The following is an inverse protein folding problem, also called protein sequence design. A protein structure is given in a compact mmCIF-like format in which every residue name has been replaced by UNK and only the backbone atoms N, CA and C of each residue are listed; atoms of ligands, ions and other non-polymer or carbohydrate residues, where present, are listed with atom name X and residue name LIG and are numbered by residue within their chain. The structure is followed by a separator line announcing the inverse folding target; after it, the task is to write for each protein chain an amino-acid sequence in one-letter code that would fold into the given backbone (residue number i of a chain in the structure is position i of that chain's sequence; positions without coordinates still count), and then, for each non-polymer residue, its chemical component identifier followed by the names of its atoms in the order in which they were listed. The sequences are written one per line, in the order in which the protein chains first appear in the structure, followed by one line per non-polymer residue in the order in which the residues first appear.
data_IF_294786533207
#
_entry.id   IF_294786533207
#
_cell.length_a   1.000
_cell.length_b   1.000
_cell.length_c   1.000
_cell.angle_alpha   90.00
_cell.angle_beta   90.00
_cell.angle_gamma   90.00
#
_symmetry.space_group_name_H-M   'P 1'
#
loop_
_entity.id
_entity.type
_entity.pdbx_description
1 polymer ?
#
# COMPACT_ATOMS: atom_id res chain seq x y z
N UNK A 1 2.26 4.75 -36.44
CA UNK A 1 1.10 3.75 -35.96
C UNK A 1 0.51 3.41 -36.96
N UNK A 2 -0.02 2.30 -37.39
CA UNK A 2 -0.94 1.69 -38.73
C UNK A 2 -2.21 2.31 -37.81
N UNK A 3 -3.06 2.51 -39.32
CA UNK A 3 -4.28 3.09 -39.46
C UNK A 3 -5.22 2.16 -38.37
N UNK A 4 -6.44 2.38 -38.08
CA UNK A 4 -7.54 2.09 -37.38
C UNK A 4 -8.29 1.29 -38.97
N UNK A 5 -8.94 0.37 -38.61
CA UNK A 5 -9.74 -0.17 -39.19
C UNK A 5 -11.30 -0.61 -39.18
N UNK A 6 -11.84 -1.15 -39.68
CA UNK A 6 -13.38 -1.44 -40.01
C UNK A 6 -13.38 -2.53 -38.98
N UNK A 7 -12.57 -3.92 -39.53
CA UNK A 7 -12.43 -4.93 -38.75
C UNK A 7 -12.30 -5.11 -37.32
N UNK A 8 -11.10 -3.63 -36.63
CA UNK A 8 -11.10 -3.60 -36.01
C UNK A 8 -11.98 -3.20 -34.97
N UNK A 9 -12.87 -2.22 -35.51
CA UNK A 9 -14.26 -1.73 -35.00
C UNK A 9 -15.59 -2.77 -34.47
N UNK A 10 -15.45 -3.78 -35.67
CA UNK A 10 -16.59 -4.61 -35.20
C UNK A 10 -15.22 -5.98 -33.83
N UNK A 11 -14.42 -6.24 -34.17
CA UNK A 11 -13.91 -6.76 -33.53
C UNK A 11 -13.64 -6.41 -31.59
N UNK A 12 -13.67 -5.03 -31.68
CA UNK A 12 -13.79 -3.99 -30.52
C UNK A 12 -14.98 -4.55 -29.43
N UNK A 13 -16.16 -4.24 -31.18
CA UNK A 13 -17.65 -4.15 -30.68
C UNK A 13 -17.91 -5.67 -29.94
N UNK A 14 -17.61 -6.83 -30.57
CA UNK A 14 -17.66 -8.50 -29.92
C UNK A 14 -17.14 -8.74 -28.88
N UNK A 15 -16.17 -7.96 -28.91
CA UNK A 15 -15.30 -8.44 -27.98
C UNK A 15 -15.65 -7.39 -26.23
N UNK A 16 -15.86 -6.72 -26.58
CA UNK A 16 -17.12 -5.49 -25.67
C UNK A 16 -18.48 -6.37 -25.21
N UNK A 17 -18.69 -7.10 -25.96
CA UNK A 17 -20.33 -7.39 -26.12
C UNK A 17 -20.00 -8.73 -25.22
N UNK A 18 -19.20 -9.33 -25.16
CA UNK A 18 -18.76 -10.58 -24.95
C UNK A 18 -18.07 -10.20 -23.04
N UNK A 19 -18.12 -8.98 -22.82
CA UNK A 19 -17.63 -8.61 -21.75
C UNK A 19 -16.11 -8.54 -21.02
N UNK A 20 -15.21 -8.51 -22.22
CA UNK A 20 -13.77 -8.51 -22.00
C UNK A 20 -13.38 -7.10 -21.72
N UNK A 21 -12.33 -7.41 -20.84
CA UNK A 21 -11.25 -5.90 -20.13
C UNK A 21 -10.79 -5.39 -21.04
N UNK A 22 -11.15 -4.02 -20.84
CA UNK A 22 -9.97 -2.89 -21.81
C UNK A 22 -8.69 -3.44 -22.19
N UNK A 23 -8.20 -4.22 -21.10
CA UNK A 23 -6.83 -4.09 -21.28
C UNK A 23 -6.67 -5.56 -21.60
N UNK A 24 -7.68 -6.70 -22.11
CA UNK A 24 -7.29 -7.59 -22.99
C UNK A 24 -7.69 -7.10 -24.58
N UNK A 25 -8.67 -7.35 -24.60
CA UNK A 25 -9.20 -6.20 -25.59
C UNK A 25 -7.86 -5.60 -26.31
N UNK A 26 -6.61 -4.64 -25.85
CA UNK A 26 -5.46 -3.96 -25.78
C UNK A 26 -4.63 -5.05 -26.24
N UNK A 27 -4.41 -5.89 -25.70
CA UNK A 27 -3.72 -7.18 -25.86
C UNK A 27 -3.78 -7.84 -26.80
N UNK A 28 -5.13 -8.13 -27.63
CA UNK A 28 -5.67 -9.18 -28.17
C UNK A 28 -5.46 -7.90 -29.98
N UNK A 29 -5.84 -6.95 -29.56
CA UNK A 29 -5.65 -6.10 -30.99
C UNK A 29 -4.37 -5.76 -31.01
N UNK A 30 -3.64 -5.65 -30.23
CA UNK A 30 -1.63 -5.27 -29.98
C UNK A 30 -1.83 -3.89 -30.38
N UNK A 31 -3.44 -3.24 -29.74
CA UNK A 31 -3.11 -1.67 -30.06
C UNK A 31 -2.80 -1.03 -28.03
N UNK A 32 -2.36 -0.08 -28.23
CA UNK A 32 -2.53 0.84 -27.10
C UNK A 32 -3.98 0.63 -26.10
N UNK A 33 -4.03 0.92 -25.22
CA UNK A 33 -5.18 0.56 -23.79
C UNK A 33 -5.91 2.30 -24.20
N UNK A 34 -5.16 3.36 -24.58
CA UNK A 34 -5.54 4.66 -25.29
C UNK A 34 -6.08 4.41 -26.10
N UNK A 35 -5.83 3.88 -27.13
CA UNK A 35 -6.47 3.68 -28.81
C UNK A 35 -7.43 2.24 -28.53
N UNK A 36 -7.70 2.06 -27.97
CA UNK A 36 -9.20 1.14 -27.36
C UNK A 36 -10.01 1.76 -26.84
N UNK A 37 -9.43 2.37 -26.18
CA UNK A 37 -10.89 3.84 -25.26
C UNK A 37 -11.29 4.83 -26.13
N UNK A 38 -10.15 5.19 -26.83
CA UNK A 38 -10.66 6.54 -27.78
C UNK A 38 -11.84 6.01 -28.93
N UNK A 39 -11.39 4.60 -29.65
CA UNK A 39 -12.39 4.11 -30.35
C UNK A 39 -13.51 3.15 -29.94
N UNK A 40 -13.79 3.25 -28.47
CA UNK A 40 -14.50 2.44 -27.78
C UNK A 40 -15.50 3.78 -27.81
N UNK A 41 -15.25 4.41 -27.51
CA UNK A 41 -16.06 5.76 -26.88
C UNK A 41 -16.81 6.78 -28.16
N UNK A 42 -15.90 6.91 -29.25
CA UNK A 42 -16.29 6.72 -30.91
C UNK A 42 -17.66 5.69 -31.15
N UNK A 43 -17.26 4.62 -30.98
CA UNK A 43 -18.83 3.81 -31.08
C UNK A 43 -19.51 3.38 -29.93
N UNK A 44 -19.66 4.24 -28.68
CA UNK A 44 -20.34 4.31 -27.67
C UNK A 44 -20.58 3.22 -26.97
N UNK A 45 -19.28 2.24 -26.47
CA UNK A 45 -19.09 1.40 -25.94
C UNK A 45 -18.37 2.27 -24.62
N UNK A 46 -19.01 1.77 -23.41
CA UNK A 46 -18.31 2.35 -21.96
C UNK A 46 -18.44 0.99 -21.65
N UNK A 47 -16.65 1.27 -20.97
CA UNK A 47 -16.02 -0.29 -19.69
C UNK A 47 -16.56 0.52 -18.71
N UNK A 48 -17.42 -0.65 -18.03
CA UNK A 48 -18.05 -0.20 -16.45
C UNK A 48 -16.42 -0.22 -15.75
N UNK A 49 -16.56 1.31 -15.16
CA UNK A 49 -15.40 1.79 -14.24
C UNK A 49 -16.02 1.73 -13.25
N UNK A 50 -17.41 1.62 -12.37
CA UNK A 50 -18.06 1.10 -11.35
C UNK A 50 -17.13 -0.25 -10.52
N UNK A 51 -16.90 -1.53 -11.17
CA UNK A 51 -16.37 -2.33 -11.50
C UNK A 51 -14.84 -2.43 -10.49
N UNK A 52 -14.23 -1.54 -11.44
CA UNK A 52 -12.89 -1.63 -11.35
C UNK A 52 -13.13 -0.74 -10.01
N UNK A 53 -13.44 0.24 -9.50
CA UNK A 53 -13.36 0.98 -8.98
C UNK A 53 -13.98 0.43 -7.02
N UNK A 54 -14.79 -0.64 -7.24
CA UNK A 54 -15.22 -1.23 -6.59
C UNK A 54 -13.87 -2.49 -5.92
N UNK A 55 -13.53 -2.83 -6.93
CA UNK A 55 -12.20 -3.94 -7.09
C UNK A 55 -11.13 -3.31 -6.39
N UNK A 56 -10.62 -1.96 -7.09
CA UNK A 56 -9.89 -0.85 -6.19
C UNK A 56 -9.85 -0.61 -4.45
N UNK A 57 -11.06 -0.19 -4.42
CA UNK A 57 -12.03 0.00 -3.16
C UNK A 57 -11.37 -1.11 -2.05
N UNK A 58 -11.97 -2.52 -2.54
CA UNK A 58 -12.09 -3.71 -1.55
C UNK A 58 -10.19 -4.15 -1.76
N UNK A 59 -9.60 -3.74 -2.65
CA UNK A 59 -8.06 -4.10 -2.17
C UNK A 59 -7.37 -2.89 -1.36
N UNK A 60 -7.85 -1.84 -1.55
CA UNK A 60 -7.71 -0.73 -0.55
C UNK A 60 -8.05 -1.20 0.89
N UNK A 61 -9.32 -1.29 1.23
CA UNK A 61 -9.51 -1.66 2.21
C UNK A 61 -8.54 -2.79 3.13
N UNK A 62 -8.50 -4.26 2.48
CA UNK A 62 -8.02 -5.18 2.03
C UNK A 62 -6.38 -5.03 3.06
N UNK A 63 -5.68 -3.91 2.01
CA UNK A 63 -3.98 -3.87 1.98
C UNK A 63 -3.97 -2.81 3.07
N UNK A 64 -5.25 -1.82 3.89
CA UNK A 64 -5.60 -1.46 5.07
C UNK A 64 -5.28 -2.51 6.37
N UNK A 65 -5.73 -3.09 6.21
CA UNK A 65 -6.11 -4.67 7.44
C UNK A 65 -4.91 -5.46 7.43
N UNK A 66 -4.37 -5.23 6.24
CA UNK A 66 -2.54 -6.15 6.32
C UNK A 66 -1.95 -5.61 7.03
N UNK A 67 -2.06 -3.86 6.95
CA UNK A 67 -0.58 -3.32 7.13
C UNK A 67 -0.66 -2.70 8.71
N UNK A 68 -2.50 -3.15 9.57
CA UNK A 68 -2.30 -2.99 10.94
C UNK A 68 -1.70 -4.42 11.64
N UNK A 69 -2.10 -5.58 10.94
CA UNK A 69 -1.71 -6.58 11.38
C UNK A 69 0.15 -6.86 11.33
N UNK A 70 0.54 -6.02 10.52
CA UNK A 70 1.96 -6.05 10.27
C UNK A 70 2.52 -5.17 11.40
N UNK A 71 2.08 -4.06 11.45
CA UNK A 71 2.31 -2.65 12.57
C UNK A 71 2.90 -3.88 14.46
N UNK A 72 0.83 -4.56 14.22
CA UNK A 72 1.48 -5.45 15.85
C UNK A 72 2.48 -6.36 15.76
N UNK A 73 2.23 -6.77 14.66
CA UNK A 73 3.70 -7.78 14.81
C UNK A 73 5.06 -7.46 14.81
N UNK A 74 5.12 -6.28 14.05
CA UNK A 74 6.58 -5.58 14.13
C UNK A 74 6.67 -5.14 15.80
N UNK A 75 5.47 -4.30 16.34
CA UNK A 75 5.40 -4.60 17.78
C UNK A 75 5.83 -5.33 19.14
N UNK A 76 5.27 -6.59 18.74
CA UNK A 76 5.26 -7.61 19.92
C UNK A 76 6.71 -8.40 19.11
N UNK A 77 7.13 -8.28 17.89
CA UNK A 77 8.70 -8.50 17.46
C UNK A 77 9.31 -7.67 18.69
N UNK A 78 9.24 -6.00 18.31
CA UNK A 78 10.14 -5.46 19.48
C UNK A 78 10.46 -5.85 20.67
N UNK A 79 9.18 -5.89 21.41
CA UNK A 79 8.67 -7.01 22.80
C UNK A 79 9.99 -7.55 23.15
N UNK A 80 9.58 -8.56 22.21
CA UNK A 80 10.62 -9.83 22.52
C UNK A 80 12.07 -9.61 21.74
N UNK A 81 12.59 -8.43 20.97
CA UNK A 81 13.98 -8.20 20.65
C UNK A 81 14.34 -7.10 22.13
N UNK A 82 13.74 -6.40 22.66
CA UNK A 82 14.19 -6.08 24.32
C UNK A 82 14.43 -6.78 24.81
N UNK A 83 13.38 -7.81 25.25
CA UNK A 83 13.64 -8.66 26.18
C UNK A 83 15.05 -10.04 25.92
N UNK A 84 15.42 -9.94 24.74
CA UNK A 84 16.61 -10.82 24.59
C UNK A 84 17.91 -9.77 25.17
N UNK A 85 18.22 -8.87 24.80
CA UNK A 85 19.10 -7.93 25.73
C UNK A 85 19.63 -8.84 27.30
N UNK A 86 18.57 -9.35 27.86
CA UNK A 86 18.88 -9.39 29.32
C UNK A 86 18.62 -10.82 29.47
N UNK A 87 18.70 -11.99 28.45
CA UNK A 87 18.41 -13.46 28.44
C UNK A 87 19.88 -13.99 27.86
N UNK A 88 19.89 -15.21 28.87
CA UNK A 88 21.91 -15.60 28.46
C UNK A 88 21.34 -15.89 26.59
N UNK A 89 22.59 -15.99 26.21
CA UNK A 89 22.98 -16.19 24.83
C UNK A 89 24.53 -17.24 24.82
N UNK A 90 24.48 -17.56 23.10
CA UNK A 90 25.40 -18.69 23.07
C UNK A 90 26.65 -17.59 22.08
N UNK A 91 27.87 -17.33 22.36
CA UNK A 91 28.49 -16.89 21.18
C UNK A 91 29.71 -18.10 21.07
N UNK A 92 29.57 -18.20 19.43
CA UNK A 92 30.61 -19.08 18.59
C UNK A 92 31.24 -17.91 18.10
N UNK A 93 32.24 -19.35 17.84
CA UNK A 93 33.80 -18.66 16.94
C UNK A 93 34.53 -20.16 16.08
N UNK A 94 34.47 -19.89 14.65
CA UNK A 94 34.97 -20.90 13.82
C UNK A 94 36.72 -20.26 13.42
N UNK A 95 37.85 -20.97 13.98
CA UNK A 95 39.11 -20.20 13.89
C UNK A 95 39.87 -21.35 14.48
N UNK A 96 41.21 -20.65 14.22
CA UNK A 96 42.46 -21.67 13.72
C UNK A 96 42.74 -22.12 12.30
N UNK A 97 44.19 -22.61 12.38
CA UNK A 97 44.77 -23.65 11.00
C UNK A 97 43.63 -24.32 10.62
N UNK A 98 43.29 -25.22 11.46
CA UNK A 98 42.14 -26.44 11.21
C UNK A 98 40.58 -25.56 10.96
N UNK A 99 39.70 -24.00 11.20
CA UNK A 99 38.67 -23.95 11.56
C UNK A 99 37.57 -24.99 12.37
N UNK A 100 38.36 -24.74 13.40
CA UNK A 100 37.34 -25.38 14.64
C UNK A 100 36.38 -24.41 15.45
N UNK A 101 35.48 -25.29 15.69
CA UNK A 101 34.69 -25.20 16.34
C UNK A 101 34.48 -24.38 17.73
N UNK A 102 34.39 -23.35 18.23
CA UNK A 102 34.71 -22.61 19.75
C UNK A 102 33.00 -22.43 20.25
N UNK A 103 32.09 -22.80 21.47
CA UNK A 103 31.66 -21.47 21.71
C UNK A 103 31.16 -21.34 23.44
N UNK A 104 30.80 -20.97 23.69
CA UNK A 104 30.19 -20.04 25.30
C UNK A 104 28.99 -20.09 25.39
N UNK A 105 28.51 -19.96 26.57
CA UNK A 105 27.07 -19.64 27.40
C UNK A 105 27.74 -18.44 27.87
N UNK A 106 27.15 -17.22 27.86
CA UNK A 106 26.63 -15.65 28.38
C UNK A 106 25.15 -15.46 29.64
N UNK A 107 25.71 -15.05 30.19
CA UNK A 107 24.96 -14.88 31.10
C UNK A 107 23.10 -14.14 30.14
N UNK A 108 23.98 -12.97 29.34
CA UNK A 108 23.50 -11.66 28.60
C UNK A 108 24.37 -12.25 27.21
N UNK A 109 23.54 -10.97 26.13
CA UNK A 109 24.37 -11.78 24.62
C UNK A 109 25.68 -10.19 24.50
N UNK A 110 26.47 -10.82 24.12
CA UNK A 110 27.70 -9.97 24.10
C UNK A 110 27.43 -8.33 23.76
N UNK A 111 28.42 -7.46 23.70
CA UNK A 111 28.17 -6.04 23.06
C UNK A 111 27.75 -5.78 21.98
N UNK A 112 28.51 -6.91 21.03
CA UNK A 112 28.41 -7.00 19.43
C UNK A 112 26.59 -7.25 19.06
N UNK A 113 26.24 -8.46 20.08
CA UNK A 113 24.96 -8.92 19.50
C UNK A 113 24.05 -8.36 20.06
N UNK A 114 24.42 -7.18 21.53
CA UNK A 114 23.47 -6.28 21.29
C UNK A 114 23.30 -5.13 20.88
N UNK A 115 24.46 -5.10 20.32
CA UNK A 115 24.01 -3.54 19.25
C UNK A 115 23.16 -3.78 17.68
N UNK A 116 23.33 -5.56 17.28
CA UNK A 116 22.68 -5.89 16.21
C UNK A 116 20.68 -6.05 16.67
N UNK A 117 20.71 -6.69 17.83
CA UNK A 117 19.78 -6.98 18.80
C UNK A 117 19.10 -5.29 18.56
N UNK A 118 19.83 -4.37 18.68
CA UNK A 118 19.25 -2.92 18.86
C UNK A 118 19.03 -2.43 17.40
N UNK A 119 19.49 -2.64 16.92
CA UNK A 119 19.91 -2.09 15.17
C UNK A 119 18.13 -2.71 14.43
N UNK A 120 18.10 -4.32 15.29
CA UNK A 120 17.13 -4.79 14.29
C UNK A 120 16.00 -4.16 15.14
N UNK A 121 15.67 -4.27 16.38
CA UNK A 121 14.73 -2.99 17.29
C UNK A 121 14.35 -2.13 16.21
N UNK A 122 15.50 -0.83 16.62
CA UNK A 122 15.17 0.27 15.62
C UNK A 122 14.69 0.00 14.57
N UNK A 123 14.82 -0.37 13.60
CA UNK A 123 14.05 -0.82 12.05
C UNK A 123 12.70 -1.33 12.00
N UNK A 124 12.46 -2.07 12.84
CA UNK A 124 11.41 -2.65 13.31
C UNK A 124 10.14 -1.48 13.81
N UNK A 125 10.41 -0.85 14.74
CA UNK A 125 9.97 0.32 15.08
C UNK A 125 9.82 1.36 13.75
N UNK A 126 10.83 1.91 13.08
CA UNK A 126 10.62 2.79 12.21
C UNK A 126 9.38 2.47 11.03
N UNK A 127 9.68 1.33 11.01
CA UNK A 127 8.89 0.61 9.91
C UNK A 127 6.99 0.65 10.51
N UNK A 128 6.81 -0.09 11.61
CA UNK A 128 5.88 0.32 12.63
C UNK A 128 4.97 1.41 12.51
N UNK A 129 6.28 2.55 13.33
CA UNK A 129 5.57 3.98 12.62
C UNK A 129 5.35 4.41 11.47
N UNK A 130 5.88 3.98 10.19
CA UNK A 130 5.95 4.31 9.02
C UNK A 130 4.22 3.44 8.55
N UNK A 131 4.09 2.19 8.75
CA UNK A 131 2.68 1.74 8.86
C UNK A 131 1.63 2.28 9.56
N UNK A 132 1.74 3.03 10.69
CA UNK A 132 0.88 3.39 11.73
C UNK A 132 0.82 5.02 10.49
N UNK A 133 1.51 5.95 10.32
CA UNK A 133 1.30 7.17 9.13
C UNK A 133 0.50 6.88 8.37
N UNK A 134 0.76 5.78 7.13
CA UNK A 134 0.00 5.35 6.36
C UNK A 134 -1.40 4.98 6.36
N UNK A 135 -1.55 4.41 7.58
CA UNK A 135 -2.97 4.22 8.00
C UNK A 135 -4.06 5.63 8.99
N UNK A 136 -3.17 6.42 9.54
CA UNK A 136 -3.84 7.79 9.76
C UNK A 136 -3.71 8.60 8.97
N UNK A 137 -3.33 8.84 7.43
CA UNK A 137 -3.25 9.87 6.54
C UNK A 137 -4.99 9.41 6.08
N UNK A 138 -5.47 8.48 5.90
CA UNK A 138 -6.89 8.23 5.63
C UNK A 138 -8.23 9.13 6.61
N UNK A 139 -7.61 9.45 8.03
CA UNK A 139 -8.53 9.20 9.34
C UNK A 139 -8.51 11.05 9.12
N UNK A 140 -7.70 12.17 8.41
CA UNK A 140 -7.98 13.67 8.43
C UNK A 140 -8.34 13.85 7.37
N UNK A 141 -9.42 13.17 6.72
CA UNK A 141 -10.17 14.10 5.30
C UNK A 141 -11.44 14.90 6.67
N UNK A 142 -12.22 13.98 7.79
CA UNK A 142 -13.35 14.83 8.49
C UNK A 142 -12.62 15.91 9.06
N UNK A 143 -11.47 16.08 9.45
CA UNK A 143 -10.40 17.60 10.36
C UNK A 143 -10.47 18.04 9.18
N UNK A 144 -10.02 18.13 8.02
CA UNK A 144 -10.07 19.34 6.89
C UNK A 144 -11.20 19.56 6.52
N UNK A 145 -12.61 18.90 6.40
CA UNK A 145 -13.72 19.20 6.22
C UNK A 145 -14.39 19.93 7.22
N UNK A 146 -14.16 19.37 8.12
CA UNK A 146 -14.63 20.22 9.67
C UNK A 146 -14.14 21.98 9.20
N UNK A 147 -12.83 22.17 9.20
CA UNK A 147 -12.20 23.19 9.02
C UNK A 147 -12.94 24.21 7.66
N UNK A 148 -12.42 23.40 6.70
CA UNK A 148 -13.55 24.16 5.61
C UNK A 148 -14.30 24.33 5.85
N UNK A 149 -15.46 23.34 6.49
CA UNK A 149 -16.78 24.09 6.54
C UNK A 149 -16.79 25.50 7.60
N UNK A 150 -16.11 25.04 7.99
CA UNK A 150 -16.13 26.40 9.57
C UNK A 150 -15.20 27.99 8.75
N UNK A 151 -14.47 27.28 7.20
CA UNK A 151 -14.02 28.98 7.11
C UNK A 151 -15.36 29.45 5.85
N UNK A 152 -15.98 28.21 5.30
CA UNK A 152 -16.60 28.10 4.37
C UNK A 152 -18.11 29.21 4.68
N UNK A 153 -18.94 28.30 6.24
CA UNK A 153 -19.63 28.63 6.51
C UNK A 153 -20.38 29.73 7.19
N UNK A 154 -19.29 30.98 7.10
CA UNK A 154 -19.92 32.44 7.80
C UNK A 154 -20.41 33.48 6.69
N UNK A 155 -20.73 33.36 5.59
CA UNK A 155 -21.23 34.15 5.03
C UNK A 155 -22.93 34.47 4.71
N UNK A 156 -23.47 33.80 5.17
CA UNK A 156 -25.11 33.91 5.06
C UNK A 156 -26.19 34.54 6.02
N UNK A 157 -25.87 35.71 6.67
CA UNK A 157 -26.41 35.95 7.60
C UNK A 157 -26.86 37.26 8.33
N UNK A 158 -26.48 38.66 7.12
CA UNK A 158 -26.88 39.76 7.96
C UNK A 158 -27.79 40.83 6.66
N UNK A 159 -28.62 40.26 6.47
CA UNK A 159 -29.88 40.53 6.27
C UNK A 159 -30.23 41.71 7.18
N UNK A 160 -30.29 43.24 6.92
CA UNK A 160 -30.53 43.87 7.65
C UNK A 160 -31.91 44.37 7.94
N UNK A 161 -32.48 44.62 8.94
CA UNK A 161 -34.23 44.95 9.34
C UNK A 161 -34.28 46.03 8.99
N UNK A 162 -35.57 45.89 7.50
CA UNK A 162 -36.15 46.93 7.45
C UNK A 162 -36.87 47.47 8.10
N UNK A 163 -37.15 49.25 8.04
CA UNK A 163 -37.49 50.20 8.52
C UNK A 163 -38.00 50.81 7.60
#
# INVERSE_FOLDING_TARGET
MAAWTDEESTRLTELHAAGKSLHFIANELGRSKRTISVWAEKLGLSFDRAETAKAAEAKHVDNKARRARIEEQLLVKSEDMLAQLDKPAIVYSFGGQFNEYAEHELDKPDPVAQKHIVQALAAALNAANKLHEMNSDGQDLPAVDAWLEAMTGDNNGDQPPDR
#
